data_IF_712370596870
#
_entry.id   IF_712370596870
#
_cell.length_a   1.000
_cell.length_b   1.000
_cell.length_c   1.000
_cell.angle_alpha   90.00
_cell.angle_beta   90.00
_cell.angle_gamma   90.00
#
_symmetry.space_group_name_H-M   'P 1'
#
loop_
_entity.id
_entity.type
_entity.pdbx_description
1 polymer ?
#
# COMPACT_ATOMS: atom_id res chain seq x y z
N UNK A 1 -35.41 9.57 -49.56
CA UNK A 1 -33.97 10.01 -49.19
C UNK A 1 -34.31 11.59 -48.28
N UNK A 2 -35.81 12.20 -48.32
CA UNK A 2 -35.29 13.18 -47.37
C UNK A 2 -35.10 13.13 -46.03
N UNK A 3 -35.80 12.06 -45.57
CA UNK A 3 -35.48 11.49 -44.06
C UNK A 3 -34.41 11.13 -43.54
N UNK A 4 -33.59 10.54 -44.41
CA UNK A 4 -32.43 10.32 -44.72
C UNK A 4 -31.17 11.54 -44.34
N UNK A 5 -31.36 12.33 -44.66
CA UNK A 5 -30.90 13.63 -44.61
C UNK A 5 -31.05 14.36 -43.35
N UNK A 6 -32.60 14.38 -43.20
CA UNK A 6 -32.47 14.92 -42.10
C UNK A 6 -31.76 14.29 -40.42
N UNK A 7 -32.08 12.81 -40.59
CA UNK A 7 -31.05 12.49 -39.36
C UNK A 7 -29.66 12.87 -39.65
N UNK A 8 -29.31 12.29 -40.80
CA UNK A 8 -27.57 12.90 -40.54
C UNK A 8 -27.11 14.42 -40.36
N UNK A 9 -28.11 14.95 -40.89
CA UNK A 9 -28.06 16.87 -40.14
C UNK A 9 -28.03 16.71 -39.01
N UNK A 10 -29.38 15.79 -38.07
CA UNK A 10 -29.25 15.79 -37.01
C UNK A 10 -28.14 15.44 -35.80
N UNK A 11 -27.24 14.10 -36.90
CA UNK A 11 -26.36 13.19 -35.95
C UNK A 11 -25.25 14.34 -35.99
N UNK A 12 -25.06 15.67 -37.36
CA UNK A 12 -23.56 16.28 -37.11
C UNK A 12 -24.14 17.21 -36.60
N UNK A 13 -24.53 17.63 -35.75
CA UNK A 13 -25.05 18.51 -35.23
C UNK A 13 -24.98 18.05 -33.70
N UNK A 14 -25.19 16.91 -33.43
CA UNK A 14 -25.25 16.14 -31.65
C UNK A 14 -23.62 16.29 -31.84
N UNK A 15 -22.72 15.79 -32.75
CA UNK A 15 -21.30 15.55 -32.92
C UNK A 15 -20.78 17.10 -32.28
N UNK A 16 -21.36 18.22 -33.39
CA UNK A 16 -20.97 19.22 -33.15
C UNK A 16 -21.25 19.75 -31.82
N UNK A 17 -22.32 19.49 -30.91
CA UNK A 17 -22.77 19.85 -29.58
C UNK A 17 -21.50 18.78 -28.91
N UNK A 18 -21.21 17.83 -28.90
CA UNK A 18 -19.97 16.84 -28.12
C UNK A 18 -18.87 17.43 -27.71
N UNK A 19 -18.36 17.97 -29.27
CA UNK A 19 -16.80 18.69 -29.55
C UNK A 19 -17.03 20.11 -28.72
N UNK A 20 -17.55 20.73 -29.14
CA UNK A 20 -17.67 22.39 -28.51
C UNK A 20 -17.91 22.09 -26.62
N UNK A 21 -18.76 20.93 -26.48
CA UNK A 21 -18.69 20.97 -24.97
C UNK A 21 -17.31 20.34 -24.19
N UNK A 22 -16.75 19.77 -25.15
CA UNK A 22 -15.58 18.81 -24.66
C UNK A 22 -14.85 19.92 -24.43
N UNK A 23 -14.33 21.01 -25.37
CA UNK A 23 -13.81 21.79 -25.94
C UNK A 23 -13.59 23.08 -24.72
N UNK A 24 -15.26 23.28 -24.48
CA UNK A 24 -15.44 24.28 -23.23
C UNK A 24 -15.30 23.86 -21.88
N UNK A 25 -14.79 22.33 -21.57
CA UNK A 25 -14.69 22.00 -20.58
C UNK A 25 -13.86 21.70 -20.27
N UNK A 26 -12.61 21.47 -21.69
CA UNK A 26 -11.26 21.38 -20.96
C UNK A 26 -10.79 22.36 -21.25
N UNK A 27 -11.15 23.79 -21.91
CA UNK A 27 -10.55 24.97 -21.52
C UNK A 27 -10.75 26.11 -20.40
N UNK A 28 -11.55 25.53 -19.91
CA UNK A 28 -12.68 26.69 -18.60
C UNK A 28 -11.99 25.53 -17.58
N UNK A 29 -11.75 24.33 -17.48
CA UNK A 29 -11.19 23.78 -15.94
C UNK A 29 -9.84 24.05 -16.22
N UNK A 30 -9.25 23.98 -17.02
CA UNK A 30 -7.62 24.88 -17.39
C UNK A 30 -6.88 25.89 -16.81
N UNK A 31 -8.24 27.11 -17.24
CA UNK A 31 -7.75 28.28 -16.90
C UNK A 31 -8.26 29.29 -15.37
N UNK A 32 -8.83 27.96 -15.19
CA UNK A 32 -9.17 28.23 -13.44
C UNK A 32 -8.14 28.54 -12.38
N UNK A 33 -6.44 27.78 -12.93
CA UNK A 33 -5.39 27.50 -12.56
C UNK A 33 -4.39 29.19 -12.48
N UNK A 34 -5.03 30.01 -12.66
CA UNK A 34 -4.38 31.65 -13.37
C UNK A 34 -5.09 32.65 -12.74
N UNK A 35 -5.02 32.36 -11.53
CA UNK A 35 -4.80 33.51 -10.55
C UNK A 35 -4.11 34.17 -10.53
N UNK A 36 -3.70 35.69 -11.32
CA UNK A 36 -3.12 36.67 -11.49
C UNK A 36 -2.59 37.26 -9.89
N UNK A 37 -1.25 37.61 -10.07
CA UNK A 37 -0.74 38.13 -8.70
C UNK A 37 -0.91 39.20 -8.17
N UNK A 38 -2.42 39.64 -7.59
CA UNK A 38 -1.87 40.77 -6.94
C UNK A 38 -0.83 41.04 -5.99
N UNK A 39 -0.42 41.94 -5.86
CA UNK A 39 0.80 42.11 -4.91
C UNK A 39 -0.05 43.24 -3.72
N UNK A 40 -0.29 41.74 -2.81
CA UNK A 40 -0.35 42.36 -1.20
C UNK A 40 0.89 41.64 -0.86
N UNK A 41 1.44 42.68 -0.51
CA UNK A 41 2.66 42.37 0.50
C UNK A 41 2.65 42.11 1.91
N UNK A 42 1.66 41.05 2.46
CA UNK A 42 1.16 40.36 3.67
C UNK A 42 2.73 39.28 3.55
N UNK A 43 3.98 39.75 4.52
CA UNK A 43 4.91 39.43 4.92
C UNK A 43 3.70 37.89 5.95
N UNK A 44 3.74 36.58 4.85
CA UNK A 44 3.36 35.88 4.91
C UNK A 44 4.51 34.71 5.66
N UNK A 45 4.07 34.00 7.17
CA UNK A 45 4.45 33.21 7.99
C UNK A 45 4.85 32.28 7.21
N UNK A 46 6.34 31.53 7.17
CA UNK A 46 6.75 30.47 6.56
C UNK A 46 5.75 28.74 6.29
N UNK A 47 5.36 28.75 5.45
CA UNK A 47 4.81 27.67 5.27
C UNK A 47 5.75 26.22 5.76
N UNK A 48 5.32 25.50 6.96
CA UNK A 48 5.86 24.56 6.99
C UNK A 48 5.42 23.57 6.29
N UNK A 49 6.61 22.48 5.96
CA UNK A 49 5.89 21.74 4.73
C UNK A 49 6.27 20.08 5.69
N UNK A 50 5.24 19.28 6.02
CA UNK A 50 5.75 17.78 5.93
C UNK A 50 6.18 17.07 5.13
N UNK A 51 7.96 16.61 5.42
CA UNK A 51 8.30 16.09 4.20
C UNK A 51 8.40 14.43 4.43
N UNK A 52 7.91 13.65 3.36
CA UNK A 52 8.40 12.09 3.60
C UNK A 52 9.55 12.27 2.97
N UNK A 53 10.84 11.36 3.47
CA UNK A 53 11.66 11.35 3.17
C UNK A 53 12.55 10.25 2.71
N UNK A 54 13.01 9.57 1.63
CA UNK A 54 13.87 8.27 1.58
C UNK A 54 15.20 8.42 2.77
N UNK A 55 15.78 7.11 2.69
CA UNK A 55 17.04 6.83 3.33
C UNK A 55 18.13 7.76 2.45
N UNK A 56 18.05 8.54 1.60
CA UNK A 56 19.18 9.20 0.51
C UNK A 56 18.54 10.70 1.28
N UNK A 57 17.47 11.24 2.53
CA UNK A 57 17.56 12.25 2.97
C UNK A 57 16.56 13.42 1.07
N UNK A 58 15.83 12.61 0.56
CA UNK A 58 15.34 13.10 -1.05
C UNK A 58 13.75 12.76 -0.45
N UNK A 59 12.67 14.48 -0.81
CA UNK A 59 11.61 14.27 -0.45
C UNK A 59 10.72 13.29 -1.45
N UNK A 60 9.78 12.40 -0.63
CA UNK A 60 8.74 11.25 -1.30
C UNK A 60 7.57 12.16 -1.99
N UNK A 61 7.33 12.79 -0.66
CA UNK A 61 5.97 13.87 -0.98
C UNK A 61 5.89 15.12 0.21
N UNK A 62 5.07 16.16 -0.27
CA UNK A 62 5.37 17.02 0.04
C UNK A 62 3.71 17.56 0.43
N UNK A 63 3.22 17.06 1.86
CA UNK A 63 2.12 17.51 2.39
C UNK A 63 2.41 19.06 2.65
N UNK A 64 1.56 19.86 2.01
CA UNK A 64 1.90 21.72 2.59
C UNK A 64 1.42 21.60 4.03
N UNK A 65 0.46 20.75 4.77
CA UNK A 65 -0.31 21.58 5.80
C UNK A 65 0.21 20.61 7.14
N UNK A 66 0.58 21.34 8.17
CA UNK A 66 0.86 20.93 9.17
C UNK A 66 -0.22 21.03 10.42
N UNK A 67 -0.04 19.37 10.98
CA UNK A 67 -1.12 19.66 12.09
C UNK A 67 -1.05 20.81 13.18
N UNK A 68 -1.91 21.51 13.58
CA UNK A 68 -2.04 22.52 14.78
C UNK A 68 -2.18 22.19 16.11
N UNK A 69 -1.58 22.06 16.73
CA UNK A 69 -1.77 21.76 18.38
C UNK A 69 -2.01 23.19 18.89
N UNK A 70 -2.73 23.18 19.75
CA UNK A 70 -3.19 23.92 21.11
C UNK A 70 -2.84 23.58 22.18
N UNK A 71 -2.11 24.80 22.86
CA UNK A 71 -1.87 24.85 23.99
C UNK A 71 -2.75 24.20 24.92
N UNK A 72 -2.34 23.28 26.29
CA UNK A 72 -2.94 21.91 27.12
C UNK A 72 -4.53 21.73 26.54
N UNK A 73 -4.22 21.42 25.06
CA UNK A 73 -5.43 20.72 24.47
C UNK A 73 -5.19 19.43 23.75
N UNK A 74 -5.72 18.11 24.09
CA UNK A 74 -5.42 16.77 23.30
C UNK A 74 -5.65 16.43 21.47
N UNK A 75 -6.44 17.71 21.21
CA UNK A 75 -7.12 17.52 19.82
C UNK A 75 -6.14 18.49 19.08
N UNK A 76 -6.10 18.19 17.58
CA UNK A 76 -4.91 18.49 16.75
C UNK A 76 -6.26 19.82 15.86
N UNK A 77 -5.61 20.76 15.00
CA UNK A 77 -6.46 21.66 14.10
C UNK A 77 -6.31 21.95 13.50
N UNK A 78 -6.48 22.88 12.22
CA UNK A 78 -6.23 23.41 11.09
C UNK A 78 -5.47 22.90 10.02
N UNK A 79 -6.57 21.43 10.14
CA UNK A 79 -6.07 20.23 8.58
C UNK A 79 -7.04 20.54 7.61
N UNK A 80 -6.27 20.44 6.57
CA UNK A 80 -6.64 20.18 5.30
C UNK A 80 -6.02 19.24 4.50
N UNK A 81 -6.98 18.76 3.46
CA UNK A 81 -6.55 17.49 2.61
C UNK A 81 -6.46 16.30 3.01
N UNK A 82 -6.94 16.02 4.32
CA UNK A 82 -6.78 15.12 4.87
C UNK A 82 -7.07 13.32 4.36
N UNK A 83 -7.84 13.30 3.83
CA UNK A 83 -8.08 12.17 2.47
C UNK A 83 -7.41 11.89 1.66
N UNK A 84 -6.42 13.07 1.39
CA UNK A 84 -5.40 12.55 0.12
C UNK A 84 -4.03 12.42 0.98
N UNK A 85 -4.11 12.77 2.35
CA UNK A 85 -2.82 12.18 3.18
C UNK A 85 -2.90 11.11 3.47
N UNK A 86 -4.22 10.29 3.89
CA UNK A 86 -4.61 9.01 4.26
C UNK A 86 -4.47 8.40 3.06
N UNK A 87 -4.82 8.53 2.16
CA UNK A 87 -4.83 7.67 0.73
C UNK A 87 -3.36 7.41 0.29
N UNK A 88 -2.55 8.73 0.21
CA UNK A 88 -0.94 8.14 0.56
C UNK A 88 -0.20 7.80 1.61
N UNK A 89 -0.17 7.92 2.38
CA UNK A 89 0.35 7.25 3.81
C UNK A 89 -0.33 5.16 3.39
N UNK A 90 -1.66 5.14 3.26
CA UNK A 90 -1.84 3.85 2.52
C UNK A 90 -1.44 3.47 1.83
N UNK A 91 -1.55 3.70 0.26
CA UNK A 91 -0.65 4.01 -0.48
C UNK A 91 0.69 2.68 -0.22
N UNK A 92 1.68 3.90 0.68
CA UNK A 92 3.06 3.63 1.08
C UNK A 92 3.08 2.53 2.13
N UNK A 93 1.92 2.24 2.85
CA UNK A 93 1.93 1.23 3.98
C UNK A 93 1.59 -0.17 3.02
N UNK A 94 0.60 -0.08 2.35
CA UNK A 94 0.47 -1.30 0.92
C UNK A 94 1.98 -2.04 0.69
N UNK A 95 2.09 -0.55 0.09
CA UNK A 95 3.06 -0.99 -0.63
C UNK A 95 4.40 -1.21 0.26
N UNK A 96 4.41 -1.79 1.27
CA UNK A 96 5.78 -1.68 2.01
C UNK A 96 5.16 -2.64 3.56
N UNK A 97 4.99 -3.44 3.31
CA UNK A 97 4.41 -4.28 4.54
C UNK A 97 5.24 -4.39 5.87
N UNK A 98 6.71 -3.72 5.00
CA UNK A 98 8.01 -3.78 6.11
C UNK A 98 8.20 -2.64 7.23
N UNK A 99 6.97 -1.75 6.88
CA UNK A 99 6.99 -0.51 7.32
C UNK A 99 5.99 -0.61 8.14
N UNK A 100 5.70 0.92 9.42
CA UNK A 100 4.33 1.17 10.21
C UNK A 100 4.73 2.72 9.92
N UNK A 101 3.84 3.07 10.56
CA UNK A 101 3.77 4.65 10.30
C UNK A 101 3.94 4.56 11.95
N UNK A 102 4.86 6.00 12.33
CA UNK A 102 4.72 6.43 13.74
C UNK A 102 4.48 7.94 13.49
N UNK A 103 3.82 7.63 14.65
CA UNK A 103 2.89 9.40 14.71
C UNK A 103 3.45 10.10 16.02
N UNK A 104 4.08 11.27 16.38
CA UNK A 104 4.90 11.85 17.22
C UNK A 104 4.22 12.95 17.40
N UNK A 105 4.06 13.08 18.55
CA UNK A 105 2.76 14.94 18.79
C UNK A 105 3.81 14.96 20.06
N UNK A 106 4.29 16.73 19.45
CA UNK A 106 5.39 17.22 20.47
C UNK A 106 4.56 17.91 21.68
N UNK A 107 4.80 17.62 22.45
CA UNK A 107 4.43 18.38 23.55
C UNK A 107 5.56 19.40 24.81
N UNK A 108 5.45 20.29 25.38
CA UNK A 108 6.14 21.08 26.10
C UNK A 108 5.75 20.36 27.84
N UNK A 109 6.94 20.51 28.41
CA UNK A 109 7.23 19.37 29.67
C UNK A 109 6.40 20.26 30.73
N UNK A 110 6.48 21.10 30.31
CA UNK A 110 5.26 22.40 31.12
C UNK A 110 3.81 22.43 30.92
N UNK A 111 3.04 21.64 29.80
CA UNK A 111 2.18 21.71 29.72
C UNK A 111 1.15 20.74 30.47
N UNK A 112 -0.02 21.02 30.59
CA UNK A 112 -0.86 20.89 31.38
C UNK A 112 -1.63 19.29 31.07
N UNK A 113 -1.39 18.38 31.74
CA UNK A 113 -2.24 16.89 31.44
C UNK A 113 -3.76 17.35 31.43
N UNK A 114 -4.03 17.10 30.89
CA UNK A 114 -5.94 16.94 30.92
C UNK A 114 -6.61 15.19 30.50
N UNK A 115 -6.86 14.92 31.68
CA UNK A 115 -7.93 13.90 31.62
C UNK A 115 -7.32 12.49 31.92
N UNK A 116 -6.05 12.21 31.31
CA UNK A 116 -5.47 10.84 31.35
C UNK A 116 -3.77 11.04 31.72
N UNK A 117 -3.51 10.05 32.25
CA UNK A 117 -1.97 9.46 32.55
C UNK A 117 -1.10 9.56 31.45
N UNK A 118 -1.54 9.75 30.08
CA UNK A 118 -0.91 9.87 28.71
C UNK A 118 -0.18 11.62 28.87
N UNK A 119 0.53 11.30 28.13
CA UNK A 119 1.65 13.15 28.16
C UNK A 119 0.51 13.67 26.68
N UNK A 120 0.37 14.69 26.56
CA UNK A 120 -0.34 15.56 25.15
C UNK A 120 -0.14 15.28 24.52
N UNK A 121 1.20 14.90 24.13
CA UNK A 121 1.75 14.89 22.85
C UNK A 121 1.25 13.09 22.31
N UNK A 122 1.41 12.63 23.35
CA UNK A 122 0.53 11.00 22.90
C UNK A 122 -0.40 11.14 22.53
N UNK A 123 -1.33 11.97 23.22
CA UNK A 123 -3.07 12.58 22.96
C UNK A 123 -3.24 12.95 21.60
N UNK A 124 -2.74 14.27 20.96
CA UNK A 124 -2.74 14.69 19.87
C UNK A 124 -2.05 13.29 19.00
N UNK A 125 -1.02 12.69 19.04
CA UNK A 125 -0.92 11.63 17.96
C UNK A 125 -1.79 10.66 18.23
N UNK A 126 -3.21 10.12 19.25
CA UNK A 126 -3.24 9.80 18.71
C UNK A 126 -4.92 9.89 18.22
N UNK A 127 -5.07 11.06 18.49
CA UNK A 127 -6.07 11.68 17.22
C UNK A 127 -5.81 11.38 16.28
N UNK A 128 -5.03 11.99 15.93
CA UNK A 128 -4.25 11.68 14.40
C UNK A 128 -4.47 10.68 13.63
N UNK A 129 -4.21 9.72 14.65
CA UNK A 129 -4.22 7.98 14.52
C UNK A 129 -5.84 8.09 14.25
N UNK A 130 -6.31 8.21 15.15
CA UNK A 130 -8.19 7.73 15.01
C UNK A 130 -8.56 8.29 13.45
N UNK A 131 -8.10 9.89 13.16
CA UNK A 131 -8.43 10.14 12.08
C UNK A 131 -8.27 9.40 10.77
N UNK A 132 -7.13 8.88 10.58
CA UNK A 132 -6.27 8.14 9.80
C UNK A 132 -6.79 6.54 9.41
N UNK A 133 -7.23 5.72 10.53
CA UNK A 133 -7.72 5.08 10.82
C UNK A 133 -9.38 4.74 10.17
N UNK A 134 -10.32 5.68 10.55
CA UNK A 134 -11.19 6.08 10.46
C UNK A 134 -11.72 6.02 8.72
N UNK A 135 -10.44 6.64 8.17
CA UNK A 135 -10.32 6.71 6.60
C UNK A 135 -9.64 5.30 5.95
N UNK A 136 -9.53 4.41 6.71
CA UNK A 136 -8.98 3.17 6.07
C UNK A 136 -7.89 2.34 6.51
N UNK A 137 -6.95 3.37 7.20
CA UNK A 137 -5.61 3.06 7.63
C UNK A 137 -5.27 1.83 8.56
N UNK A 138 -5.31 0.59 8.10
CA UNK A 138 -4.72 -0.15 9.41
C UNK A 138 -4.21 0.56 10.80
N UNK A 139 -5.31 -0.23 11.34
CA UNK A 139 -4.45 0.33 13.25
C UNK A 139 -3.37 -0.06 13.58
N UNK A 140 -3.11 -1.40 12.98
CA UNK A 140 -1.97 -2.23 13.45
C UNK A 140 -0.96 -2.28 12.91
N UNK A 141 -1.02 -0.92 11.81
CA UNK A 141 0.34 -0.33 10.92
C UNK A 141 0.62 0.96 11.28
N UNK A 142 0.22 1.50 12.47
CA UNK A 142 0.71 3.30 13.03
C UNK A 142 0.42 2.70 14.53
N UNK A 143 1.99 3.63 15.14
CA UNK A 143 2.31 3.63 16.04
C UNK A 143 2.51 5.11 16.77
N UNK A 144 2.01 5.46 17.69
CA UNK A 144 1.81 6.42 18.46
C UNK A 144 2.96 7.17 19.47
N UNK A 145 3.56 8.32 19.53
CA UNK A 145 4.49 8.60 20.76
C UNK A 145 4.23 10.13 20.75
N UNK A 146 4.74 10.46 22.46
CA UNK A 146 4.91 11.41 23.03
C UNK A 146 6.05 12.07 23.07
N UNK A 147 6.64 13.61 22.13
CA UNK A 147 8.02 13.52 22.13
C UNK A 147 7.94 15.22 22.93
N UNK A 148 8.88 15.28 23.91
CA UNK A 148 9.08 16.72 24.74
C UNK A 148 9.91 17.55 23.74
N UNK A 149 9.40 18.27 22.92
CA UNK A 149 9.98 19.46 21.94
C UNK A 149 10.20 21.42 23.02
N UNK A 150 11.13 21.87 22.76
CA UNK A 150 11.18 23.04 22.75
C UNK A 150 10.74 23.63 21.63
N UNK A 151 8.94 24.55 21.70
CA UNK A 151 8.72 25.53 20.66
C UNK A 151 8.11 26.70 21.83
N UNK A 152 7.49 27.16 21.02
CA UNK A 152 6.30 28.45 21.43
C UNK A 152 5.09 28.86 20.62
N UNK A 153 3.88 28.81 21.48
CA UNK A 153 3.08 28.76 20.75
C UNK A 153 2.65 30.57 20.02
N UNK A 154 1.68 30.65 19.03
CA UNK A 154 1.64 32.18 19.24
C UNK A 154 0.47 32.81 19.76
N UNK A 155 0.15 33.83 19.46
CA UNK A 155 -0.39 34.65 20.28
C UNK A 155 -1.90 34.34 20.16
N UNK A 156 -2.39 33.12 19.39
CA UNK A 156 -3.69 32.12 19.38
C UNK A 156 -3.35 30.64 20.70
N UNK A 157 -2.40 30.68 21.41
CA UNK A 157 -2.07 29.51 21.90
C UNK A 157 -1.74 28.94 20.55
N UNK A 158 -0.91 28.93 19.36
CA UNK A 158 -1.48 27.77 18.74
C UNK A 158 0.05 27.35 17.73
N UNK A 159 0.24 26.12 17.47
CA UNK A 159 1.62 25.64 17.18
C UNK A 159 1.30 24.55 16.06
N UNK A 160 2.12 24.76 14.70
CA UNK A 160 1.56 24.52 13.35
C UNK A 160 2.42 23.28 13.35
N UNK A 161 3.63 23.26 13.85
CA UNK A 161 4.58 21.89 13.80
C UNK A 161 4.87 20.54 14.91
N UNK A 162 2.80 20.84 15.61
CA UNK A 162 2.94 19.70 16.70
C UNK A 162 3.00 18.01 15.86
N UNK A 163 2.79 17.68 15.01
CA UNK A 163 3.04 16.55 14.69
C UNK A 163 3.98 16.03 13.47
N UNK A 164 4.81 14.94 14.11
CA UNK A 164 5.75 14.35 12.54
C UNK A 164 5.15 13.41 12.51
N UNK A 165 5.12 13.05 11.06
CA UNK A 165 5.12 11.87 10.26
C UNK A 165 6.08 11.23 10.11
N UNK A 166 6.67 9.83 10.23
CA UNK A 166 7.91 8.81 10.30
C UNK A 166 7.46 7.55 9.46
N UNK A 167 8.22 7.14 8.67
CA UNK A 167 7.38 5.65 8.47
C UNK A 167 8.66 4.80 8.65
N UNK A 168 8.97 3.99 9.67
CA UNK A 168 9.49 3.36 10.31
C UNK A 168 9.45 1.56 10.34
N UNK A 169 10.67 1.06 9.66
CA UNK A 169 11.00 -0.28 9.76
C UNK A 169 10.13 -1.11 11.29
N UNK A 170 9.30 -2.25 10.78
CA UNK A 170 8.59 -2.86 12.03
C UNK A 170 9.74 -3.31 12.85
N UNK A 171 9.54 -3.34 14.31
CA UNK A 171 10.66 -4.24 14.72
C UNK A 171 11.21 -5.47 14.44
N UNK A 172 11.91 -5.60 14.74
CA UNK A 172 13.00 -7.39 13.97
C UNK A 172 12.32 -8.39 14.61
N UNK A 173 11.19 -8.26 15.72
CA UNK A 173 10.70 -9.98 16.14
C UNK A 173 9.55 -9.95 15.23
N UNK A 174 9.33 -8.93 14.84
CA UNK A 174 7.87 -9.01 13.59
C UNK A 174 8.10 -9.45 12.41
N UNK A 175 9.69 -9.00 11.96
CA UNK A 175 10.22 -9.44 10.46
C UNK A 175 10.32 -10.70 10.74
N UNK A 176 10.38 -11.50 11.68
CA UNK A 176 10.81 -12.58 11.90
C UNK A 176 9.54 -13.90 11.72
N UNK A 177 8.41 -13.31 12.10
CA UNK A 177 7.61 -13.63 12.16
C UNK A 177 6.90 -13.53 10.92
N UNK A 178 6.92 -12.24 9.99
CA UNK A 178 6.98 -12.30 8.52
C UNK A 178 7.38 -13.31 7.83
N UNK A 179 8.85 -13.55 7.87
CA UNK A 179 9.58 -14.37 7.24
C UNK A 179 9.16 -16.24 7.16
N UNK A 180 8.16 -16.08 8.72
CA UNK A 180 7.60 -17.85 9.29
C UNK A 180 6.33 -17.62 7.58
N UNK A 181 5.62 -16.48 7.82
CA UNK A 181 4.41 -16.54 7.07
C UNK A 181 5.17 -16.99 5.52
N UNK A 182 6.21 -16.06 4.86
CA UNK A 182 6.27 -16.38 3.46
C UNK A 182 7.19 -17.55 3.51
N UNK A 183 8.06 -18.00 4.17
CA UNK A 183 8.85 -19.64 3.93
C UNK A 183 7.88 -20.94 4.10
N UNK A 184 8.30 -21.48 3.22
CA UNK A 184 7.30 -22.95 3.48
C UNK A 184 5.84 -22.63 3.04
N UNK A 185 5.67 -21.88 2.26
CA UNK A 185 4.12 -21.75 1.81
C UNK A 185 3.40 -23.17 1.23
N UNK A 186 2.66 -22.69 1.05
CA UNK A 186 1.77 -23.91 0.40
C UNK A 186 0.59 -23.50 -0.29
N UNK A 187 0.35 -23.38 -1.58
CA UNK A 187 -0.63 -22.79 -2.75
C UNK A 187 -1.64 -23.78 -3.16
N UNK A 188 -2.67 -23.64 -3.12
CA UNK A 188 -3.61 -24.56 -3.65
C UNK A 188 -3.96 -23.42 -4.49
N UNK A 189 -3.25 -23.89 -6.57
CA UNK A 189 -3.67 -23.02 -7.22
C UNK A 189 -4.74 -23.78 -8.26
N UNK A 190 -5.72 -22.70 -9.17
CA UNK A 190 -6.32 -23.65 -9.53
C UNK A 190 -5.87 -23.42 -11.46
N UNK A 191 -6.12 -24.56 -12.17
CA UNK A 191 -5.07 -24.10 -13.63
C UNK A 191 -6.06 -25.01 -14.31
N UNK A 192 -6.62 -23.84 -15.98
CA UNK A 192 -7.71 -24.28 -16.15
C UNK A 192 -7.23 -23.60 -17.46
N UNK A 193 -7.45 -24.64 -19.03
CA UNK A 193 -6.68 -25.15 -20.29
C UNK A 193 -5.09 -24.54 -20.17
N UNK A 194 -4.53 -25.76 -19.32
CA UNK A 194 -3.00 -25.14 -18.58
C UNK A 194 -2.37 -23.70 -18.38
N UNK A 195 -3.38 -22.78 -17.58
CA UNK A 195 -3.54 -21.22 -17.68
C UNK A 195 -3.35 -21.22 -16.06
N UNK A 196 -2.64 -20.81 -15.45
CA UNK A 196 -3.20 -20.43 -14.10
C UNK A 196 -3.78 -19.61 -13.34
N UNK A 197 -4.75 -19.79 -12.88
CA UNK A 197 -6.00 -18.80 -12.34
C UNK A 197 -5.23 -18.10 -11.01
N UNK A 198 -5.13 -16.81 -11.04
CA UNK A 198 -5.00 -15.79 -10.33
C UNK A 198 -5.99 -15.79 -8.98
N UNK A 199 -5.56 -16.23 -7.96
CA UNK A 199 -6.43 -16.14 -6.36
C UNK A 199 -5.93 -14.77 -5.68
N UNK A 200 -6.90 -14.30 -5.00
CA UNK A 200 -6.19 -12.97 -4.34
C UNK A 200 -5.58 -13.66 -2.76
N UNK A 201 -5.38 -15.06 -2.66
CA UNK A 201 -4.30 -15.66 -1.61
C UNK A 201 -2.77 -15.54 -2.21
N UNK A 202 -2.82 -15.91 -3.44
CA UNK A 202 -1.32 -15.92 -4.88
C UNK A 202 -1.08 -14.48 -4.90
N UNK A 203 -2.04 -13.40 -5.34
CA UNK A 203 -1.69 -12.03 -5.46
C UNK A 203 -1.42 -11.31 -4.22
N UNK A 204 -2.04 -11.24 -2.55
CA UNK A 204 -1.51 -10.79 -1.56
C UNK A 204 0.07 -11.96 -1.28
N UNK A 205 -0.05 -13.03 -1.36
CA UNK A 205 1.60 -13.31 -1.51
C UNK A 205 2.55 -12.97 -2.27
N UNK A 206 1.96 -12.88 -3.16
CA UNK A 206 3.18 -12.27 -4.16
C UNK A 206 3.55 -10.96 -3.93
N UNK A 207 2.76 -10.07 -3.32
CA UNK A 207 2.91 -9.16 -3.40
C UNK A 207 4.20 -8.32 -1.69
N UNK A 208 3.60 -9.66 -1.22
CA UNK A 208 4.34 -9.15 0.62
C UNK A 208 6.20 -10.32 -0.56
N UNK A 209 6.03 -11.70 -0.76
CA UNK A 209 7.44 -12.01 -1.10
C UNK A 209 8.14 -11.12 -1.97
N UNK A 210 8.09 -10.46 -2.83
CA UNK A 210 8.76 -9.62 -3.63
C UNK A 210 8.96 -7.88 -2.89
N UNK A 211 8.17 -7.95 -1.69
CA UNK A 211 8.76 -6.69 -0.89
C UNK A 211 9.80 -7.48 -0.40
N UNK A 212 9.85 -8.92 0.39
CA UNK A 212 10.55 -9.46 1.15
C UNK A 212 11.83 -9.53 0.48
N UNK A 213 11.98 -10.21 -0.87
CA UNK A 213 12.72 -10.23 -1.50
C UNK A 213 13.84 -8.93 -2.06
N UNK A 214 13.38 -8.21 -1.96
CA UNK A 214 14.06 -6.70 -1.99
C UNK A 214 14.75 -6.26 -0.34
N UNK A 215 13.88 -6.66 0.31
CA UNK A 215 14.64 -6.24 1.53
C UNK A 215 16.17 -6.95 1.35
N UNK A 216 15.98 -9.03 1.52
CA UNK A 216 16.86 -9.45 1.68
C UNK A 216 17.74 -9.90 0.13
N UNK A 217 17.76 -8.92 -0.74
CA UNK A 217 18.89 -9.48 -2.33
C UNK A 217 19.42 -10.89 -2.17
N UNK A 218 19.65 -11.59 -0.67
CA UNK A 218 20.30 -12.77 -1.00
C UNK A 218 19.84 -14.40 -1.20
N UNK A 219 18.78 -13.62 -0.57
CA UNK A 219 17.26 -14.72 -0.74
C UNK A 219 16.97 -15.23 -1.97
N UNK A 220 16.67 -16.49 -2.09
CA UNK A 220 16.22 -17.36 -3.56
C UNK A 220 15.03 -17.79 -3.42
N UNK A 221 13.65 -18.25 -4.20
CA UNK A 221 12.71 -18.69 -3.87
C UNK A 221 12.69 -20.04 -4.89
N UNK A 222 12.74 -20.94 -4.35
CA UNK A 222 12.31 -22.34 -4.82
C UNK A 222 10.44 -22.99 -4.80
N UNK A 223 10.38 -23.03 -6.06
CA UNK A 223 8.90 -23.45 -6.51
C UNK A 223 8.96 -24.87 -6.35
N UNK A 224 8.08 -25.34 -5.94
CA UNK A 224 7.92 -27.45 -5.87
C UNK A 224 6.41 -27.22 -6.37
N UNK A 225 6.69 -28.00 -7.65
CA UNK A 225 4.97 -28.28 -8.35
C UNK A 225 4.65 -30.04 -7.58
N UNK A 226 3.73 -30.16 -7.26
CA UNK A 226 2.88 -31.64 -6.65
C UNK A 226 1.39 -31.71 -7.32
N UNK A 227 1.26 -32.90 -7.84
CA UNK A 227 0.24 -33.18 -8.38
C UNK A 227 -0.56 -34.56 -7.14
N UNK A 228 -2.12 -35.05 -7.78
CA UNK A 228 -2.33 -35.81 -7.30
C UNK A 228 -1.74 -37.26 -8.27
N UNK A 229 -2.50 -38.68 -7.53
CA UNK A 229 -1.80 -39.98 -7.86
C UNK A 229 -2.50 -40.18 -9.14
N UNK A 230 -3.27 -39.72 -10.06
CA UNK A 230 -3.39 -40.41 -11.09
C UNK A 230 -2.67 -40.08 -12.35
N UNK A 231 -2.55 -41.35 -13.24
CA UNK A 231 -1.82 -41.09 -14.87
C UNK A 231 -0.89 -42.07 -13.66
N UNK A 232 0.20 -41.62 -14.90
CA UNK A 232 1.68 -42.16 -14.39
C UNK A 232 2.85 -40.82 -14.11
N UNK A 233 3.30 -41.77 -13.64
CA UNK A 233 4.36 -41.08 -12.34
C UNK A 233 5.27 -40.27 -13.36
N UNK A 234 6.09 -40.23 -14.73
CA UNK A 234 6.93 -39.03 -15.28
C UNK A 234 5.65 -38.33 -15.99
N UNK A 235 4.68 -38.38 -16.05
CA UNK A 235 3.72 -37.73 -16.45
C UNK A 235 3.24 -36.53 -15.45
N UNK A 236 3.30 -37.12 -14.08
CA UNK A 236 3.03 -36.38 -13.01
C UNK A 236 4.47 -35.54 -12.37
N UNK A 237 5.17 -35.53 -13.05
CA UNK A 237 6.75 -34.66 -12.97
C UNK A 237 6.29 -34.08 -14.00
N UNK A 238 5.91 -33.99 -15.40
CA UNK A 238 5.83 -32.97 -16.33
C UNK A 238 4.80 -31.99 -15.61
N UNK A 239 3.73 -32.69 -15.04
CA UNK A 239 3.08 -31.98 -14.85
C UNK A 239 3.13 -30.63 -13.75
N UNK A 240 3.84 -31.43 -12.49
CA UNK A 240 3.95 -30.75 -11.55
C UNK A 240 4.89 -29.76 -12.15
N UNK A 241 5.95 -29.70 -12.63
CA UNK A 241 7.06 -28.87 -13.12
C UNK A 241 6.53 -27.39 -14.36
N UNK A 242 5.65 -27.92 -14.74
CA UNK A 242 4.77 -26.61 -15.52
C UNK A 242 3.88 -26.09 -14.53
N UNK A 243 3.40 -26.61 -13.71
CA UNK A 243 2.90 -25.98 -12.71
C UNK A 243 3.72 -24.95 -12.24
N UNK A 244 4.57 -25.67 -11.85
CA UNK A 244 5.69 -24.68 -11.11
C UNK A 244 6.14 -23.42 -12.15
N UNK A 245 6.55 -23.76 -12.68
CA UNK A 245 6.69 -22.86 -14.69
C UNK A 245 6.05 -21.42 -14.62
N UNK A 246 4.52 -21.85 -14.20
CA UNK A 246 3.91 -20.82 -14.75
C UNK A 246 3.34 -20.00 -13.57
N UNK A 247 3.74 -20.38 -11.93
CA UNK A 247 4.20 -19.73 -11.12
C UNK A 247 4.98 -19.08 -10.92
N UNK A 248 6.23 -19.55 -11.13
CA UNK A 248 7.30 -18.33 -11.61
C UNK A 248 7.28 -17.23 -12.76
N UNK A 249 6.26 -17.57 -13.46
CA UNK A 249 6.18 -16.60 -14.70
C UNK A 249 5.07 -15.86 -13.97
N UNK A 250 4.12 -16.14 -13.36
CA UNK A 250 3.48 -14.85 -12.82
C UNK A 250 4.32 -14.52 -11.82
N UNK A 251 5.25 -14.84 -11.20
CA UNK A 251 5.72 -13.45 -10.21
C UNK A 251 6.80 -13.15 -11.05
N UNK A 252 7.40 -13.67 -12.00
CA UNK A 252 8.16 -12.67 -13.06
C UNK A 252 7.00 -11.48 -13.47
N UNK A 253 6.15 -11.83 -14.11
CA UNK A 253 5.53 -10.78 -14.08
C UNK A 253 4.80 -9.58 -13.37
N UNK A 254 4.59 -10.10 -12.10
CA UNK A 254 4.66 -9.26 -10.91
C UNK A 254 5.77 -8.35 -10.42
N UNK A 255 6.69 -8.75 -11.02
CA UNK A 255 8.03 -8.08 -10.61
C UNK A 255 9.42 -8.63 -9.52
N UNK A 256 9.54 -9.83 -9.92
CA UNK A 256 9.89 -10.71 -9.17
C UNK A 256 11.23 -11.31 -9.80
N UNK A 257 12.54 -10.43 -9.96
CA UNK A 257 13.75 -11.25 -11.01
C UNK A 257 13.62 -12.59 -11.04
N UNK A 258 13.68 -13.06 -12.19
CA UNK A 258 13.67 -14.65 -12.53
C UNK A 258 14.53 -15.33 -12.37
N UNK A 259 16.07 -14.28 -12.14
CA UNK A 259 16.81 -15.47 -11.41
C UNK A 259 17.11 -15.45 -10.03
N UNK A 260 16.07 -15.23 -9.29
CA UNK A 260 16.09 -15.18 -7.90
C UNK A 260 14.67 -16.23 -7.88
N UNK A 261 14.42 -16.77 -8.60
CA UNK A 261 13.39 -18.08 -9.00
C UNK A 261 13.82 -19.61 -9.24
N UNK A 262 13.70 -20.43 -8.54
CA UNK A 262 13.98 -21.75 -9.39
C UNK A 262 12.76 -22.55 -9.17
N UNK A 263 12.60 -23.62 -10.30
CA UNK A 263 11.48 -24.43 -10.34
C UNK A 263 11.78 -25.61 -10.32
N UNK A 264 11.08 -26.96 -9.45
CA UNK A 264 11.40 -28.32 -9.14
C UNK A 264 10.00 -29.11 -9.12
N UNK A 265 9.83 -30.20 -9.62
CA UNK A 265 8.29 -31.14 -9.27
C UNK A 265 9.04 -32.37 -8.31
N UNK A 266 7.66 -32.61 -7.91
CA UNK A 266 7.90 -33.59 -7.44
C UNK A 266 6.60 -35.09 -7.58
N UNK A 267 5.68 -34.49 -8.90
CA UNK A 267 4.94 -35.11 -9.03
C UNK A 267 3.69 -36.03 -8.22
N UNK A 268 3.59 -37.17 -7.97
CA UNK A 268 2.40 -37.75 -7.02
C UNK A 268 3.65 -38.05 -5.34
N UNK A 269 5.35 -38.11 -5.86
CA UNK A 269 5.99 -38.62 -4.81
C UNK A 269 6.07 -38.39 -3.58
N UNK A 270 5.49 -37.25 -2.90
CA UNK A 270 5.34 -36.66 -1.70
C UNK A 270 4.01 -35.99 -1.30
N UNK A 271 3.11 -36.73 -1.14
CA UNK A 271 1.82 -36.66 -0.88
C UNK A 271 1.62 -35.88 0.61
N UNK A 272 0.56 -35.65 0.97
CA UNK A 272 0.28 -34.63 2.14
C UNK A 272 -1.21 -35.02 2.58
N UNK A 273 -1.75 -35.38 2.04
CA UNK A 273 -2.74 -36.27 2.03
C UNK A 273 -3.17 -37.61 1.44
N UNK A 274 -4.45 -38.41 1.99
CA UNK A 274 -4.99 -39.28 1.32
C UNK A 274 -5.46 -39.64 0.09
N UNK A 275 -4.54 -40.34 -1.02
CA UNK A 275 -4.82 -40.50 -2.83
C UNK A 275 -6.21 -41.05 -2.72
N UNK A 276 -7.13 -41.49 -2.18
CA UNK A 276 -8.07 -41.93 -2.85
C UNK A 276 -9.34 -41.00 -3.04
N UNK A 277 -9.29 -40.26 -2.09
CA UNK A 277 -10.65 -39.61 -2.04
C UNK A 277 -10.19 -37.76 -2.31
N UNK A 278 -11.45 -37.49 -3.30
CA UNK A 278 -10.81 -36.24 -3.90
C UNK A 278 -10.32 -34.96 -3.25
N UNK A 279 -10.80 -34.87 -2.40
CA UNK A 279 -10.77 -34.28 -1.46
C UNK A 279 -9.38 -34.31 -0.91
N UNK A 280 -8.55 -35.79 -0.82
CA UNK A 280 -6.97 -35.81 -0.35
C UNK A 280 -6.43 -35.41 -1.90
N UNK A 281 -7.10 -35.30 -2.74
CA UNK A 281 -6.21 -35.57 -4.67
C UNK A 281 -6.23 -33.78 -4.51
N UNK A 282 -7.51 -33.09 -4.52
CA UNK A 282 -7.24 -31.61 -3.93
C UNK A 282 -6.24 -31.24 -3.51
N UNK A 283 -5.48 -31.47 -2.10
CA UNK A 283 -4.90 -31.04 -1.28
C UNK A 283 -3.60 -32.09 -2.08
N UNK A 284 -3.52 -32.80 -2.41
CA UNK A 284 -1.95 -33.25 -3.09
C UNK A 284 -1.67 -32.72 -4.49
N UNK A 285 -3.02 -31.56 -5.29
CA UNK A 285 -2.74 -31.13 -6.32
C UNK A 285 -2.58 -29.35 -5.77
N UNK A 286 -0.69 -28.73 -5.40
CA UNK A 286 -0.54 -27.67 -4.44
C UNK A 286 0.99 -27.44 -5.53
N UNK A 287 1.05 -26.22 -5.25
CA UNK A 287 2.54 -25.72 -4.63
C UNK A 287 3.10 -24.97 -3.67
N UNK A 288 4.05 -25.67 -3.82
CA UNK A 288 5.07 -25.69 -2.40
C UNK A 288 6.55 -24.59 -2.69
N UNK A 289 6.11 -23.28 -1.60
CA UNK A 289 7.10 -22.16 -1.88
C UNK A 289 8.44 -22.34 -1.16
N UNK A 290 9.53 -22.10 -0.99
CA UNK A 290 10.55 -22.26 0.04
C UNK A 290 11.50 -21.20 -0.63
N UNK A 291 11.91 -20.39 0.59
CA UNK A 291 12.84 -19.62 0.52
C UNK A 291 14.20 -19.67 1.06
N UNK A 292 15.10 -19.89 0.93
CA UNK A 292 16.76 -20.16 1.14
C UNK A 292 17.49 -18.78 1.06
#
# INVERSE_FOLDING_TARGET
MLHYFKAITVFFVWVLIALTSHYFISHKLFNNCNISSENLTVTSPQKIQLLVIDKTNSTIHNFPTAFSIKQDEPYVSDITDIPYLADSIKFILTNNYTKELHIIGKYLKTEIQVGSNKNLGIQRAETVKNMLVHLGLKADRVKTFGQVSNFSFNNEKKFNNGIDLTFNKIAQKFTDSIEAIINNKTLYLEFKDDMLIPTKDLEDYTKVLRQYLHKYPAKKVRITGHTDNLGYFDKNLIIGLNRAKKTKKYFIDNGINSNRISTLSKGESEPIAEKITEKGRAKNRRIEIKIN
#
